data_IF_345696320813
#
_entry.id   IF_345696320813
#
_cell.length_a   1.000
_cell.length_b   1.000
_cell.length_c   1.000
_cell.angle_alpha   90.00
_cell.angle_beta   90.00
_cell.angle_gamma   90.00
#
_symmetry.space_group_name_H-M   'P 1'
#
loop_
_entity.id
_entity.type
_entity.pdbx_description
1 polymer ?
#
# COMPACT_ATOMS: atom_id res chain seq x y z
N UNK A 1 3.43 7.38 -21.26
CA UNK A 1 2.04 8.13 -20.33
C UNK A 1 2.48 9.02 -19.14
N UNK A 2 1.48 10.13 -19.05
CA UNK A 2 1.37 11.03 -17.83
C UNK A 2 1.43 10.59 -16.95
N UNK A 3 1.62 11.60 -16.04
CA UNK A 3 1.50 11.20 -13.97
C UNK A 3 -0.32 10.82 -14.22
N UNK A 4 -1.27 11.35 -14.75
CA UNK A 4 -2.64 11.31 -14.47
C UNK A 4 -3.25 9.88 -15.56
N UNK A 5 -2.38 9.57 -16.10
CA UNK A 5 -2.36 8.33 -17.01
C UNK A 5 -2.28 7.19 -16.19
N UNK A 6 -1.04 7.61 -15.55
CA UNK A 6 -0.18 6.23 -14.80
C UNK A 6 -1.56 6.16 -13.47
N UNK A 7 -1.48 7.15 -12.73
CA UNK A 7 -2.45 6.87 -11.62
C UNK A 7 -3.43 6.11 -11.55
N UNK A 8 -4.06 6.54 -12.96
CA UNK A 8 -5.53 6.17 -14.01
C UNK A 8 -5.68 4.50 -13.60
N UNK A 9 -4.42 4.22 -14.55
CA UNK A 9 -4.43 2.93 -14.84
C UNK A 9 -3.70 2.01 -13.53
N UNK A 10 -3.37 2.62 -13.00
CA UNK A 10 -2.96 1.30 -11.45
C UNK A 10 -4.05 1.06 -10.76
N UNK A 11 -4.91 1.82 -10.97
CA UNK A 11 -6.61 1.65 -9.65
C UNK A 11 -7.47 1.23 -10.60
N UNK A 12 -7.61 1.12 -12.13
CA UNK A 12 -8.69 1.09 -13.14
C UNK A 12 -9.16 -0.64 -13.19
N UNK A 13 -10.43 -0.54 -13.33
CA UNK A 13 -10.79 -1.87 -13.67
C UNK A 13 -10.66 -2.97 -12.25
N UNK A 14 -11.20 -2.47 -10.94
CA UNK A 14 -10.88 -3.54 -10.00
C UNK A 14 -9.38 -3.55 -9.96
N UNK A 15 -8.11 -3.22 -11.01
CA UNK A 15 -6.85 -3.48 -10.37
C UNK A 15 -6.33 -2.84 -8.89
N UNK A 16 -5.29 -3.36 -8.07
CA UNK A 16 -4.85 -2.88 -7.15
C UNK A 16 -3.51 -2.86 -7.25
N UNK A 17 -2.60 -2.90 -5.90
CA UNK A 17 -1.18 -2.64 -6.12
C UNK A 17 -0.80 -4.29 -4.86
N UNK A 18 0.40 -4.97 -5.52
CA UNK A 18 0.94 -5.51 -4.76
C UNK A 18 2.10 -5.19 -4.20
N UNK A 19 1.69 -4.55 -2.77
CA UNK A 19 2.98 -4.18 -2.01
C UNK A 19 4.20 -4.89 -1.22
N UNK A 20 5.37 -5.31 -2.49
CA UNK A 20 6.32 -6.72 -2.31
C UNK A 20 7.26 -5.33 -1.71
N UNK A 21 7.18 -4.16 -0.82
CA UNK A 21 8.45 -3.47 -0.53
C UNK A 21 8.98 -3.77 0.52
N UNK A 22 8.80 -4.60 1.50
CA UNK A 22 9.78 -4.90 2.60
C UNK A 22 10.87 -5.50 2.41
N UNK A 23 11.62 -4.09 3.58
CA UNK A 23 12.40 -4.66 3.58
C UNK A 23 13.36 -5.77 3.92
N UNK A 24 14.54 -5.42 3.96
CA UNK A 24 15.37 -6.92 4.40
C UNK A 24 14.78 -7.50 5.84
N UNK A 25 15.07 -6.36 6.63
CA UNK A 25 14.67 -7.02 8.28
C UNK A 25 12.94 -7.25 7.72
N UNK A 26 12.16 -6.70 7.58
CA UNK A 26 11.07 -7.06 7.44
C UNK A 26 10.78 -8.66 6.98
N UNK A 27 11.32 -8.29 5.77
CA UNK A 27 11.01 -9.91 4.86
C UNK A 27 11.60 -10.80 5.84
N UNK A 28 12.78 -10.58 6.66
CA UNK A 28 13.01 -11.35 7.68
C UNK A 28 12.17 -12.01 8.55
N UNK A 29 11.20 -11.10 9.57
CA UNK A 29 9.97 -11.20 10.00
C UNK A 29 9.40 -12.10 9.32
N UNK A 30 8.92 -12.12 8.10
CA UNK A 30 8.45 -12.40 7.44
C UNK A 30 8.36 -14.18 7.28
N UNK A 31 10.33 -14.24 6.65
CA UNK A 31 10.32 -15.88 6.32
C UNK A 31 10.51 -16.29 7.47
N UNK A 32 10.60 -16.04 9.24
CA UNK A 32 11.11 -16.15 10.43
C UNK A 32 10.09 -17.45 10.62
N UNK A 33 8.47 -16.92 10.11
CA UNK A 33 7.18 -17.69 10.22
C UNK A 33 6.91 -18.76 9.66
N UNK A 34 7.61 -19.34 8.34
CA UNK A 34 8.32 -20.19 8.04
C UNK A 34 9.50 -20.27 7.64
N UNK A 35 10.41 -20.83 8.47
CA UNK A 35 11.48 -20.93 9.33
C UNK A 35 12.22 -21.17 7.58
N UNK A 36 12.25 -19.78 7.26
CA UNK A 36 13.26 -19.47 5.92
C UNK A 36 14.57 -18.85 6.07
N UNK A 37 15.75 -19.31 6.02
CA UNK A 37 16.87 -18.23 6.14
C UNK A 37 16.24 -16.88 5.11
N UNK A 38 16.65 -15.72 5.80
CA UNK A 38 16.41 -14.25 5.20
C UNK A 38 17.78 -14.17 4.38
N UNK A 39 18.00 -14.77 3.65
CA UNK A 39 19.31 -14.38 2.68
C UNK A 39 18.71 -13.87 1.06
N UNK A 40 19.31 -13.36 0.52
CA UNK A 40 19.39 -12.19 -0.56
C UNK A 40 18.85 -13.13 -1.67
N UNK A 41 18.98 -14.28 -1.89
CA UNK A 41 18.52 -15.41 -2.87
C UNK A 41 17.18 -15.99 -2.05
N UNK A 42 16.66 -15.67 -1.00
CA UNK A 42 15.47 -16.54 -0.62
C UNK A 42 14.58 -15.74 -0.84
N UNK A 43 14.83 -14.14 -0.68
CA UNK A 43 14.27 -12.70 -0.63
C UNK A 43 13.90 -12.73 -2.50
N UNK A 44 15.02 -13.01 -3.46
CA UNK A 44 14.74 -12.78 -5.05
C UNK A 44 13.81 -13.77 -5.22
N UNK A 45 13.97 -15.18 -4.73
CA UNK A 45 13.06 -16.30 -5.08
C UNK A 45 11.69 -16.58 -4.92
N UNK A 46 11.40 -15.74 -3.73
CA UNK A 46 10.00 -15.08 -3.30
C UNK A 46 9.84 -14.41 -4.20
N UNK A 47 10.14 -12.98 -4.13
CA UNK A 47 9.59 -11.93 -5.16
C UNK A 47 9.44 -12.80 -6.62
N UNK A 48 10.46 -13.23 -7.37
CA UNK A 48 10.37 -14.06 -8.22
C UNK A 48 8.71 -14.80 -8.79
N UNK A 49 8.55 -15.98 -7.67
CA UNK A 49 7.80 -16.39 -7.41
C UNK A 49 6.41 -15.62 -7.71
N UNK A 50 6.32 -14.60 -6.60
CA UNK A 50 4.88 -13.60 -6.98
C UNK A 50 5.06 -12.90 -7.94
N UNK A 51 6.10 -12.61 -8.68
CA UNK A 51 5.80 -11.83 -10.17
C UNK A 51 5.41 -12.56 -11.18
N UNK A 52 5.91 -14.02 -11.14
CA UNK A 52 5.61 -15.02 -12.27
C UNK A 52 4.14 -15.51 -11.73
N UNK A 53 3.40 -15.25 -10.91
CA UNK A 53 2.18 -15.54 -10.78
C UNK A 53 1.06 -15.32 -11.61
N UNK A 54 -0.10 -15.94 -12.19
CA UNK A 54 -0.72 -15.62 -13.33
C UNK A 54 -1.94 -14.40 -12.81
N UNK A 55 -2.05 -15.01 -11.22
CA UNK A 55 -2.82 -13.65 -10.61
C UNK A 55 -2.67 -12.04 -10.63
N UNK A 56 -1.48 -11.72 -11.02
CA UNK A 56 -0.70 -10.92 -11.72
C UNK A 56 -1.36 -9.98 -12.74
N UNK A 57 -1.86 -11.17 -13.87
CA UNK A 57 -2.55 -10.53 -15.31
C UNK A 57 -3.85 -9.97 -14.59
N UNK A 58 -4.12 -8.90 -15.24
CA UNK A 58 -5.49 -7.98 -15.23
C UNK A 58 -6.16 -8.15 -13.88
N UNK A 59 -5.44 -8.10 -12.17
CA UNK A 59 -5.88 -7.94 -10.83
C UNK A 59 -4.79 -7.02 -10.73
N UNK A 60 -3.39 -7.24 -11.19
CA UNK A 60 -2.25 -6.23 -10.32
C UNK A 60 -2.05 -5.06 -11.57
N UNK A 61 -2.21 -3.85 -11.20
CA UNK A 61 -2.13 -2.51 -11.65
C UNK A 61 -0.39 -2.04 -11.60
N UNK A 62 -0.07 -2.27 -10.00
CA UNK A 62 1.28 -1.56 -9.96
C UNK A 62 2.06 -2.78 -9.16
N UNK A 63 3.17 -2.53 -8.74
CA UNK A 63 4.14 -3.55 -7.31
C UNK A 63 4.76 -2.40 -7.17
N UNK A 64 4.79 -2.23 -5.67
CA UNK A 64 5.87 -1.30 -4.89
C UNK A 64 6.98 -2.34 -4.86
N UNK A 65 8.39 -1.92 -5.10
CA UNK A 65 9.32 -2.90 -5.38
C UNK A 65 10.16 -2.12 -3.88
N UNK A 66 11.22 -2.87 -2.78
CA UNK A 66 12.60 -2.43 -2.25
C UNK A 66 13.37 -2.54 -3.06
N UNK A 67 14.41 -0.99 -3.01
CA UNK A 67 15.57 -1.33 -3.71
C UNK A 67 16.19 -2.41 -4.03
N UNK A 68 16.43 -3.36 -3.32
CA UNK A 68 17.05 -4.70 -3.60
C UNK A 68 16.22 -5.24 -4.89
N UNK A 69 15.45 -5.24 -4.82
CA UNK A 69 14.37 -6.27 -5.71
C UNK A 69 14.57 -5.72 -7.01
N UNK A 70 14.27 -3.87 -6.74
CA UNK A 70 14.64 -2.94 -8.45
C UNK A 70 15.68 -3.41 -9.68
N UNK A 71 17.09 -3.96 -8.79
CA UNK A 71 18.16 -3.70 -9.02
C UNK A 71 18.52 -5.60 -9.39
N UNK A 72 17.49 -6.52 -9.13
CA UNK A 72 17.33 -7.66 -8.81
C UNK A 72 17.24 -8.76 -10.40
N UNK A 73 17.48 -9.68 -10.77
CA UNK A 73 17.51 -10.42 -12.02
C UNK A 73 16.44 -12.06 -11.32
N UNK A 74 15.88 -12.44 -11.85
CA UNK A 74 15.42 -13.37 -11.82
C UNK A 74 16.48 -14.92 -11.68
N UNK A 75 15.89 -16.44 -11.51
CA UNK A 75 17.30 -17.61 -11.77
C UNK A 75 17.58 -17.16 -13.19
N UNK A 76 16.23 -17.16 -14.34
CA UNK A 76 16.38 -17.14 -15.51
C UNK A 76 17.66 -15.83 -16.37
N UNK A 77 17.58 -14.98 -15.20
CA UNK A 77 18.51 -13.82 -16.13
C UNK A 77 17.36 -12.95 -16.28
N UNK A 78 16.41 -12.86 -16.07
CA UNK A 78 15.45 -11.93 -16.58
C UNK A 78 15.08 -11.07 -15.35
N UNK A 79 14.86 -9.76 -15.67
CA UNK A 79 15.06 -8.91 -14.46
C UNK A 79 13.69 -8.46 -14.12
N UNK A 80 13.64 -8.89 -12.45
CA UNK A 80 12.61 -9.01 -11.54
C UNK A 80 11.50 -8.19 -12.02
N UNK A 81 11.92 -6.44 -12.19
CA UNK A 81 10.84 -5.31 -12.98
C UNK A 81 10.14 -5.70 -13.97
N UNK A 82 10.86 -6.34 -15.18
CA UNK A 82 9.94 -7.20 -16.19
C UNK A 82 9.31 -7.88 -16.26
N UNK A 83 9.57 -9.01 -15.37
CA UNK A 83 8.89 -9.73 -14.90
C UNK A 83 7.27 -9.61 -14.63
N UNK A 84 6.97 -8.14 -13.81
CA UNK A 84 6.30 -7.20 -13.44
C UNK A 84 5.43 -6.48 -15.05
N UNK A 85 6.72 -6.29 -15.64
CA UNK A 85 5.69 -5.37 -16.68
C UNK A 85 5.57 -5.89 -17.82
N UNK A 86 5.97 -7.34 -17.76
CA UNK A 86 5.26 -8.44 -18.76
C UNK A 86 4.06 -9.17 -18.33
N UNK A 87 3.57 -8.68 -16.91
CA UNK A 87 2.67 -9.22 -16.23
C UNK A 87 1.19 -8.08 -16.87
N UNK A 88 1.35 -6.74 -17.30
CA UNK A 88 0.84 -5.63 -17.70
C UNK A 88 0.81 -5.10 -16.33
N UNK A 89 1.56 -4.93 -15.17
CA UNK A 89 1.43 -4.05 -14.12
C UNK A 89 2.33 -3.26 -13.96
N UNK A 90 2.78 -1.76 -13.47
CA UNK A 90 3.82 -0.83 -13.62
C UNK A 90 4.87 -1.33 -12.65
N UNK A 91 5.97 -1.06 -12.39
CA UNK A 91 7.18 -1.48 -11.63
C UNK A 91 6.81 -0.06 -10.63
N UNK A 92 6.83 0.09 -9.16
CA UNK A 92 6.96 1.33 -8.47
C UNK A 92 8.22 1.30 -7.32
N UNK A 93 8.05 1.83 -6.82
CA UNK A 93 9.42 2.04 -5.55
C UNK A 93 9.52 2.19 -4.27
N UNK A 94 9.20 2.04 -3.28
CA UNK A 94 9.32 2.33 -2.07
C UNK A 94 10.38 3.60 -2.03
N UNK A 95 10.76 4.65 -1.54
CA UNK A 95 11.44 5.53 -1.32
C UNK A 95 11.73 6.07 0.14
N UNK A 96 11.17 6.20 1.11
CA UNK A 96 11.22 6.68 2.81
C UNK A 96 12.12 5.60 3.16
N UNK A 97 12.95 6.39 3.98
CA UNK A 97 14.09 5.05 4.62
C UNK A 97 13.27 4.97 6.36
N UNK A 98 12.83 5.13 6.35
CA UNK A 98 12.11 4.37 7.71
C UNK A 98 12.17 5.55 8.56
N UNK A 99 11.80 6.04 10.35
CA UNK A 99 11.03 6.29 10.94
C UNK A 99 12.04 7.13 12.13
N UNK A 100 11.82 7.87 12.58
CA UNK A 100 12.67 8.69 13.92
C UNK A 100 11.63 9.32 14.21
N UNK A 101 11.89 9.51 15.72
CA UNK A 101 10.91 10.08 16.94
C UNK A 101 10.70 11.58 16.90
N UNK A 102 9.61 12.36 16.49
CA UNK A 102 9.41 13.37 16.18
C UNK A 102 10.10 14.64 17.17
N UNK A 103 10.41 14.01 18.37
CA UNK A 103 11.48 14.58 19.24
C UNK A 103 11.62 13.78 20.19
N UNK A 104 13.13 13.84 20.74
CA UNK A 104 14.00 12.91 21.58
C UNK A 104 12.63 12.43 22.66
N UNK A 105 12.77 11.16 22.82
CA UNK A 105 11.78 11.01 23.82
C UNK A 105 10.26 10.13 23.32
N UNK A 106 9.82 11.01 22.16
CA UNK A 106 8.71 10.75 21.70
C UNK A 106 7.73 9.27 21.68
N UNK A 107 6.96 9.28 21.82
CA UNK A 107 6.52 7.66 20.52
C UNK A 107 5.88 8.44 19.07
N UNK A 108 5.80 9.39 18.66
CA UNK A 108 5.19 9.94 18.39
C UNK A 108 6.36 9.76 16.85
N UNK A 109 6.05 9.70 15.55
CA UNK A 109 6.92 9.32 14.68
C UNK A 109 7.08 10.13 13.35
N UNK A 110 8.25 10.82 12.82
CA UNK A 110 8.14 11.19 11.51
C UNK A 110 9.09 10.41 10.39
N UNK A 111 8.70 10.76 9.06
CA UNK A 111 9.42 9.47 7.95
C UNK A 111 10.45 10.15 7.34
N UNK A 112 11.86 9.79 7.59
CA UNK A 112 12.78 10.18 6.75
C UNK A 112 12.86 9.70 5.43
N UNK A 113 14.21 10.36 4.71
CA UNK A 113 14.46 9.89 3.52
C UNK A 113 14.49 10.82 2.21
N UNK A 114 13.85 12.51 2.54
CA UNK A 114 14.19 13.41 1.38
C UNK A 114 15.57 14.15 1.37
N UNK A 115 16.57 13.81 2.09
CA UNK A 115 17.90 14.12 1.70
C UNK A 115 18.05 12.84 0.26
N UNK A 116 18.54 13.86 -0.94
CA UNK A 116 19.30 13.41 -1.78
C UNK A 116 18.07 12.21 -2.39
N UNK A 117 16.39 13.04 -2.03
CA UNK A 117 15.46 12.16 -2.99
C UNK A 117 15.34 12.20 -4.65
N UNK A 118 15.44 13.48 -4.57
CA UNK A 118 15.38 13.83 -5.98
C UNK A 118 16.51 13.39 -7.21
N UNK A 119 18.13 12.62 -6.59
CA UNK A 119 18.88 12.26 -7.22
C UNK A 119 18.70 10.81 -7.59
N UNK A 120 18.10 9.85 -6.11
CA UNK A 120 17.31 8.78 -6.28
C UNK A 120 16.26 8.19 -7.15
N UNK A 121 15.21 9.53 -7.38
CA UNK A 121 14.09 9.26 -7.94
C UNK A 121 14.69 9.55 -9.17
N UNK A 122 15.24 10.41 -10.10
CA UNK A 122 15.97 10.26 -11.71
C UNK A 122 16.46 8.77 -11.69
N UNK A 123 17.19 8.33 -10.82
CA UNK A 123 17.81 6.71 -11.15
C UNK A 123 17.31 6.41 -10.94
N UNK A 124 15.81 6.03 -10.58
CA UNK A 124 14.33 4.93 -10.29
C UNK A 124 13.52 5.27 -11.29
N UNK A 125 13.13 6.26 -12.01
CA UNK A 125 12.62 6.20 -13.15
C UNK A 125 13.74 5.68 -13.98
N UNK A 126 14.97 6.15 -14.90
CA UNK A 126 16.20 5.42 -15.33
C UNK A 126 16.11 4.18 -15.13
N UNK A 127 15.85 3.32 -14.09
CA UNK A 127 15.70 2.05 -13.97
C UNK A 127 14.07 1.39 -14.70
N UNK A 128 13.45 2.82 -14.78
CA UNK A 128 11.80 2.03 -15.19
C UNK A 128 10.80 2.21 -13.92
N UNK A 129 11.36 2.74 -13.22
CA UNK A 129 9.86 2.86 -12.19
C UNK A 129 8.92 4.06 -12.80
N UNK A 130 7.74 3.98 -12.24
CA UNK A 130 6.85 4.37 -12.61
C UNK A 130 6.13 5.58 -11.76
N UNK A 131 6.15 4.59 -10.38
CA UNK A 131 5.54 5.18 -9.57
C UNK A 131 6.40 5.31 -7.66
N UNK A 132 6.23 6.25 -6.77
CA UNK A 132 6.47 5.57 -6.20
C UNK A 132 6.12 5.82 -4.90
N UNK A 133 6.18 5.63 -3.58
CA UNK A 133 5.85 5.24 -2.32
C UNK A 133 6.69 5.50 -1.41
N UNK A 134 5.50 6.65 -0.30
CA UNK A 134 6.11 7.05 0.99
C UNK A 134 5.34 6.77 1.79
N UNK A 135 5.88 6.05 3.19
CA UNK A 135 4.79 5.83 4.18
C UNK A 135 5.11 6.78 5.37
N UNK A 136 3.75 7.42 6.07
CA UNK A 136 3.97 7.95 7.16
C UNK A 136 2.98 7.20 8.49
N UNK A 137 3.79 7.44 9.94
CA UNK A 137 2.58 6.36 10.67
C UNK A 137 2.37 7.36 11.85
N UNK A 138 1.05 7.70 11.87
CA UNK A 138 0.42 7.65 12.80
C UNK A 138 -0.56 6.90 13.86
N UNK A 139 0.52 6.99 15.13
CA UNK A 139 0.12 6.60 16.24
C UNK A 139 -1.25 7.07 16.89
N UNK A 140 -2.50 6.54 17.53
CA UNK A 140 -3.79 6.99 18.71
C UNK A 140 -3.22 6.39 19.81
N UNK A 141 -3.45 7.27 20.74
CA UNK A 141 -3.16 7.26 22.28
C UNK A 141 -3.44 8.25 23.24
N UNK A 142 -2.74 7.91 23.92
CA UNK A 142 -3.39 9.70 25.35
C UNK A 142 -2.57 10.87 24.80
N UNK A 143 -3.65 11.48 24.25
CA UNK A 143 -2.81 13.05 23.68
C UNK A 143 -1.97 12.50 22.00
N UNK A 144 -2.45 11.79 21.41
CA UNK A 144 -1.79 11.35 20.18
C UNK A 144 -2.77 11.00 19.07
N UNK A 145 -2.97 11.44 17.96
CA UNK A 145 -1.78 12.02 17.40
C UNK A 145 -1.92 13.35 17.47
N UNK A 146 -0.54 14.01 18.22
CA UNK A 146 -0.37 15.49 18.38
C UNK A 146 -0.54 16.21 16.94
N UNK A 147 -1.20 17.55 16.77
CA UNK A 147 -1.26 18.30 15.61
C UNK A 147 0.21 18.10 15.19
N UNK A 148 0.99 18.65 16.03
CA UNK A 148 2.79 18.53 15.30
C UNK A 148 2.83 17.17 14.38
N UNK A 149 2.93 16.13 15.00
CA UNK A 149 2.81 14.89 14.20
C UNK A 149 1.98 14.50 13.08
N UNK A 150 0.99 15.57 13.07
CA UNK A 150 -0.05 15.39 11.69
C UNK A 150 0.86 16.21 10.53
N UNK A 151 1.29 17.64 11.19
CA UNK A 151 1.67 18.32 10.20
C UNK A 151 3.24 18.22 9.48
N UNK A 152 3.68 17.54 10.44
CA UNK A 152 5.43 17.15 10.22
C UNK A 152 5.11 16.08 9.12
N UNK A 153 4.24 14.88 9.23
CA UNK A 153 3.98 14.36 8.50
C UNK A 153 3.67 14.56 7.07
N UNK A 154 2.32 15.39 7.40
CA UNK A 154 2.20 15.91 6.10
C UNK A 154 2.98 16.34 5.37
N UNK A 155 3.68 17.68 5.80
CA UNK A 155 4.68 18.03 5.04
C UNK A 155 5.74 17.16 4.54
N UNK A 156 6.20 15.59 5.13
CA UNK A 156 7.18 15.06 4.25
C UNK A 156 6.44 14.68 3.62
N UNK A 157 5.32 13.89 3.34
CA UNK A 157 4.65 13.65 2.46
C UNK A 157 4.21 14.53 0.78
N UNK A 158 4.03 15.85 1.22
CA UNK A 158 4.21 16.38 0.39
C UNK A 158 4.92 17.19 -0.50
N UNK A 159 6.67 17.36 0.55
CA UNK A 159 7.93 17.40 -0.51
C UNK A 159 8.18 16.08 -1.16
N UNK A 160 8.13 15.23 -0.63
CA UNK A 160 7.98 14.00 -1.30
C UNK A 160 7.72 13.57 -2.37
N UNK A 161 6.24 14.34 -2.61
CA UNK A 161 5.33 14.04 -3.74
C UNK A 161 5.86 14.77 -4.58
N UNK A 162 6.03 16.09 -4.79
CA UNK A 162 6.45 17.25 -5.59
C UNK A 162 7.97 16.96 -6.14
N UNK A 163 9.03 16.27 -5.15
CA UNK A 163 10.49 15.47 -5.82
C UNK A 163 9.94 14.22 -6.71
N UNK A 164 8.59 13.16 -6.41
CA UNK A 164 8.36 12.22 -7.41
C UNK A 164 7.84 12.85 -8.30
N UNK A 165 7.10 13.81 -8.46
CA UNK A 165 6.41 14.51 -10.00
C UNK A 165 7.42 15.23 -10.58
N UNK A 166 8.39 15.88 -10.24
CA UNK A 166 9.29 16.49 -11.01
C UNK A 166 10.13 15.66 -11.60
N UNK A 167 10.22 14.01 -11.16
CA UNK A 167 11.15 12.95 -11.67
C UNK A 167 9.85 12.43 -12.30
N UNK A 168 8.80 12.81 -13.14
CA UNK A 168 7.70 12.11 -13.91
C UNK A 168 7.12 10.40 -13.25
N UNK A 169 7.47 10.62 -12.22
CA UNK A 169 6.96 9.68 -11.20
C UNK A 169 5.46 9.54 -10.48
N UNK A 170 4.65 8.62 -10.45
CA UNK A 170 3.28 8.85 -10.01
C UNK A 170 3.80 9.01 -8.18
N UNK A 171 3.44 10.25 -7.09
CA UNK A 171 3.57 9.30 -6.11
C UNK A 171 2.71 9.17 -4.93
N UNK A 172 2.87 7.44 -4.20
CA UNK A 172 1.65 7.27 -3.60
C UNK A 172 1.91 7.76 -1.96
N UNK A 173 1.33 8.62 -1.64
CA UNK A 173 1.03 9.16 -1.06
C UNK A 173 0.09 8.28 0.79
N UNK A 174 1.15 7.90 1.76
CA UNK A 174 0.59 6.68 2.72
C UNK A 174 0.50 7.53 4.36
N UNK A 175 -0.66 8.03 4.74
CA UNK A 175 -0.69 8.08 5.90
C UNK A 175 -1.65 7.07 6.35
N UNK A 176 -0.07 6.30 7.20
CA UNK A 176 -0.97 5.21 7.90
C UNK A 176 -1.36 5.63 9.25
N UNK A 177 -2.84 5.49 9.61
CA UNK A 177 -3.22 5.26 11.30
C UNK A 177 -3.12 4.31 11.61
N UNK A 178 -2.40 3.56 12.62
CA UNK A 178 -2.48 2.33 13.28
C UNK A 178 -3.49 1.65 13.33
N UNK A 179 -3.74 0.78 13.72
CA UNK A 179 -5.06 0.18 14.47
C UNK A 179 -4.47 -0.67 15.84
N UNK A 180 -2.95 -0.76 16.23
CA UNK A 180 -2.45 -0.84 16.88
C UNK A 180 -3.11 -0.03 18.89
N UNK A 181 -3.28 -0.64 19.67
CA UNK A 181 -4.19 -0.20 21.12
C UNK A 181 -5.45 -0.92 20.94
N UNK A 182 -5.87 0.06 21.86
CA UNK A 182 -7.54 -0.07 22.05
C UNK A 182 -8.43 1.08 22.24
N UNK A 183 -7.98 1.79 21.33
CA UNK A 183 -9.13 3.16 20.55
C UNK A 183 -10.14 2.64 19.90
N UNK A 184 -11.09 3.32 19.84
CA UNK A 184 -12.52 3.16 19.19
C UNK A 184 -12.71 3.94 17.94
N UNK A 185 -13.46 3.18 17.08
CA UNK A 185 -13.45 3.52 15.51
C UNK A 185 -13.55 4.97 15.34
N UNK A 186 -14.53 5.87 16.48
CA UNK A 186 -14.84 6.92 16.60
C UNK A 186 -13.21 8.18 16.37
N UNK A 187 -12.44 7.61 17.37
CA UNK A 187 -11.58 7.79 17.61
C UNK A 187 -10.05 7.52 16.06
N UNK A 188 -10.31 6.80 15.86
CA UNK A 188 -9.76 6.15 14.16
C UNK A 188 -10.15 7.33 12.98
N UNK A 189 -11.49 7.36 13.34
CA UNK A 189 -12.44 8.27 12.40
C UNK A 189 -11.40 10.16 12.38
N UNK A 190 -11.33 10.29 13.73
CA UNK A 190 -10.98 11.73 13.97
C UNK A 190 -9.23 11.63 13.57
N UNK A 191 -8.53 10.54 14.28
CA UNK A 191 -7.14 10.90 13.13
C UNK A 191 -7.20 10.85 12.37
N UNK A 192 -7.94 9.78 10.80
CA UNK A 192 -7.80 9.65 9.62
C UNK A 192 -8.25 11.35 9.02
N UNK A 193 -9.63 11.80 9.45
CA UNK A 193 -9.41 12.68 8.77
C UNK A 193 -8.75 14.17 9.29
N UNK A 194 -8.16 14.43 10.30
CA UNK A 194 -7.00 15.27 10.31
C UNK A 194 -6.01 15.09 9.87
N UNK A 195 -5.51 13.69 9.60
CA UNK A 195 -4.57 13.75 8.73
C UNK A 195 -4.88 13.84 6.80
N UNK A 196 -5.82 13.22 6.82
CA UNK A 196 -6.30 13.74 5.48
C UNK A 196 -6.21 15.30 5.18
N UNK A 197 -6.88 16.05 6.12
CA UNK A 197 -6.50 17.45 6.18
C UNK A 197 -5.57 18.08 5.81
N UNK A 198 -4.96 18.14 6.96
CA UNK A 198 -3.34 18.30 6.72
C UNK A 198 -2.50 17.95 5.69
N UNK A 199 -2.39 16.38 4.73
CA UNK A 199 -2.05 15.89 3.61
C UNK A 199 -2.58 16.86 2.73
N UNK A 200 -3.74 17.09 2.65
CA UNK A 200 -4.50 17.23 1.43
C UNK A 200 -3.89 19.13 1.34
N UNK A 201 -4.27 19.72 2.16
CA UNK A 201 -3.48 21.38 2.14
C UNK A 201 -2.04 20.88 2.20
N UNK A 202 -1.45 20.42 2.23
CA UNK A 202 0.29 20.22 2.56
C UNK A 202 0.41 20.17 0.92
N UNK A 203 -0.17 18.74 0.58
CA UNK A 203 0.01 18.76 -1.11
C UNK A 203 -0.33 20.38 -2.07
N UNK A 204 -1.60 20.40 -2.08
CA UNK A 204 -2.53 21.71 -2.76
C UNK A 204 -1.03 22.67 -2.78
N UNK A 205 -0.02 23.58 -1.29
CA UNK A 205 0.94 24.53 -0.90
C UNK A 205 1.99 24.20 -1.71
N UNK A 206 2.49 22.48 -1.64
CA UNK A 206 3.54 22.42 -2.61
C UNK A 206 3.17 22.46 -3.95
N UNK A 207 1.81 22.72 -4.56
CA UNK A 207 2.03 22.89 -5.95
C UNK A 207 1.74 21.09 -6.71
N UNK A 208 1.54 20.23 -5.69
CA UNK A 208 1.37 18.90 -6.57
C UNK A 208 0.17 18.52 -7.20
N UNK A 209 0.57 17.95 -8.29
CA UNK A 209 -0.91 17.69 -9.13
C UNK A 209 -1.86 16.17 -8.81
N UNK A 210 -2.98 16.53 -8.00
CA UNK A 210 -3.84 15.66 -7.60
C UNK A 210 -3.91 14.38 -8.27
N UNK A 211 -4.17 14.90 -9.21
CA UNK A 211 -4.66 14.19 -10.66
C UNK A 211 -3.70 12.60 -11.00
N UNK A 212 -2.55 13.15 -10.63
CA UNK A 212 -1.45 12.40 -11.20
C UNK A 212 -0.71 11.71 -9.13
N UNK A 213 -2.12 11.76 -8.36
CA UNK A 213 -1.46 11.39 -6.87
C UNK A 213 -2.23 9.90 -6.89
N UNK A 214 -1.76 9.34 -6.32
CA UNK A 214 -2.59 7.88 -5.36
C UNK A 214 -2.76 8.02 -3.70
N UNK A 215 -3.74 8.15 -3.11
CA UNK A 215 -3.93 8.20 -1.76
C UNK A 215 -3.64 6.57 -1.12
N UNK A 216 -2.85 6.01 0.05
CA UNK A 216 -2.99 4.71 0.23
C UNK A 216 -3.28 4.98 1.87
N UNK A 217 -4.32 5.03 2.60
CA UNK A 217 -4.70 5.55 3.63
C UNK A 217 -4.94 4.36 4.49
N UNK A 218 -4.95 3.76 5.91
CA UNK A 218 -5.24 3.28 6.37
C UNK A 218 -7.27 3.05 6.51
N UNK A 219 -7.89 2.00 6.60
CA UNK A 219 -9.47 2.33 6.76
C UNK A 219 -9.79 2.38 8.05
N UNK A 220 -11.18 3.06 8.59
CA UNK A 220 -11.61 3.49 9.70
C UNK A 220 -11.74 2.19 10.21
N UNK A 221 -11.20 1.73 11.05
CA UNK A 221 -11.14 0.59 12.00
C UNK A 221 -10.77 0.92 13.49
N UNK A 222 -11.93 0.13 14.31
CA UNK A 222 -11.00 0.41 15.95
C UNK A 222 -9.79 -0.17 16.48
N UNK A 223 -9.15 -0.50 17.37
CA UNK A 223 -8.03 -0.81 17.57
C UNK A 223 -7.84 -1.82 17.92
N UNK A 224 -6.81 -2.95 17.34
CA UNK A 224 -6.64 -4.62 17.20
C UNK A 224 -6.95 -4.95 18.51
N UNK A 225 -6.83 -3.73 19.99
CA UNK A 225 -7.59 -4.65 21.32
C UNK A 225 -8.83 -4.44 21.87
N UNK A 226 -9.62 -3.70 20.54
CA UNK A 226 -10.76 -3.73 21.09
C UNK A 226 -11.50 -4.63 20.61
N UNK A 227 -13.33 -4.11 20.84
CA UNK A 227 -14.13 -5.39 20.60
C UNK A 227 -14.21 -4.54 19.17
N UNK A 228 -14.56 -5.77 18.00
CA UNK A 228 -14.74 -5.84 16.90
C UNK A 228 -15.76 -4.73 16.41
N UNK A 229 -16.00 -4.25 15.79
CA UNK A 229 -17.53 -3.60 14.70
C UNK A 229 -17.61 -4.60 13.26
N UNK A 230 -18.76 -4.28 13.29
CA UNK A 230 -19.52 -5.06 11.84
C UNK A 230 -18.43 -4.75 10.88
N UNK A 231 -18.45 -5.46 9.69
CA UNK A 231 -17.78 -5.27 8.39
C UNK A 231 -18.50 -3.45 7.67
N UNK A 232 -19.55 -3.57 7.63
CA UNK A 232 -20.46 -2.53 7.15
C UNK A 232 -20.21 -0.73 7.47
N UNK A 233 -19.86 -1.08 9.38
CA UNK A 233 -19.66 -0.13 10.41
C UNK A 233 -18.73 0.57 9.92
N UNK A 234 -17.06 -0.22 9.81
CA UNK A 234 -16.07 0.05 9.21
C UNK A 234 -16.11 0.41 7.74
N UNK A 235 -16.84 0.22 6.88
CA UNK A 235 -17.12 0.48 5.50
C UNK A 235 -17.75 2.27 5.31
N UNK A 236 -18.91 2.13 5.70
CA UNK A 236 -19.21 3.57 6.38
C UNK A 236 -18.40 4.39 6.53
N UNK A 237 -18.02 4.70 7.81
CA UNK A 237 -17.17 5.42 8.95
C UNK A 237 -16.04 5.43 7.47
N UNK A 238 -15.41 4.75 6.93
CA UNK A 238 -14.35 5.09 5.62
C UNK A 238 -14.71 5.50 4.82
N UNK A 239 -15.61 5.32 4.65
CA UNK A 239 -16.51 6.33 2.79
C UNK A 239 -16.63 7.40 3.67
N UNK A 240 -17.39 7.61 4.55
CA UNK A 240 -17.78 9.15 5.07
C UNK A 240 -16.15 9.93 5.14
N UNK A 241 -15.44 9.08 6.24
CA UNK A 241 -14.49 10.06 6.35
C UNK A 241 -13.54 10.42 5.11
N UNK A 242 -13.56 9.41 3.71
CA UNK A 242 -13.09 9.85 2.81
C UNK A 242 -13.59 11.28 2.22
N UNK A 243 -15.26 10.97 2.02
CA UNK A 243 -16.04 11.84 1.25
C UNK A 243 -16.16 13.02 1.86
N UNK A 244 -15.65 13.76 3.67
CA UNK A 244 -15.67 14.65 4.56
C UNK A 244 -14.46 15.35 3.69
N UNK A 245 -13.19 14.45 3.31
CA UNK A 245 -11.53 15.05 3.87
C UNK A 245 -10.72 14.90 2.92
N UNK A 246 -11.16 14.55 1.88
CA UNK A 246 -10.28 14.40 0.41
C UNK A 246 -10.75 14.55 -0.87
N UNK A 247 -10.44 15.35 -1.74
CA UNK A 247 -10.74 15.87 -3.02
C UNK A 247 -11.64 15.16 -3.97
N UNK A 248 -12.17 15.96 -4.72
CA UNK A 248 -12.89 14.96 -5.65
C UNK A 248 -11.91 14.45 -7.25
N UNK A 249 -11.33 14.96 -7.35
CA UNK A 249 -10.59 14.95 -8.63
C UNK A 249 -8.98 14.01 -8.31
N UNK A 250 -8.61 13.61 -7.04
CA UNK A 250 -8.07 11.86 -7.11
C UNK A 250 -8.19 11.18 -7.65
N UNK A 251 -7.58 9.98 -8.59
CA UNK A 251 -7.73 9.27 -9.32
C UNK A 251 -8.38 7.84 -8.66
N UNK A 252 -7.99 7.60 -7.34
CA UNK A 252 -7.91 6.74 -6.68
C UNK A 252 -7.94 6.35 -5.52
N UNK A 253 -8.14 5.64 -4.57
CA UNK A 253 -7.46 5.38 -3.55
C UNK A 253 -7.36 3.56 -3.00
N UNK A 254 -5.98 3.40 -2.67
CA UNK A 254 -5.56 2.20 -2.79
C UNK A 254 -4.81 1.77 -1.47
N UNK A 255 -6.22 1.31 -0.15
CA UNK A 255 -6.19 0.89 1.25
C UNK A 255 -5.28 0.23 1.20
N UNK A 256 -4.31 0.09 2.63
CA UNK A 256 -3.60 -0.28 3.04
C UNK A 256 -4.16 -1.40 4.07
N UNK A 257 -3.78 -2.80 4.00
CA UNK A 257 -4.28 -3.65 4.75
C UNK A 257 -4.24 -3.74 6.87
N UNK A 258 -2.95 -2.69 7.05
CA UNK A 258 -2.58 -2.98 8.00
C UNK A 258 -2.71 -4.44 8.94
N UNK A 259 -3.53 -4.25 10.28
CA UNK A 259 -3.34 -6.04 10.93
C UNK A 259 -4.68 -6.55 10.69
N UNK A 260 -5.19 -6.11 9.62
CA UNK A 260 -6.49 -6.98 9.17
C UNK A 260 -6.17 -8.26 8.58
N UNK A 261 -6.87 -9.63 8.69
CA UNK A 261 -6.62 -10.30 8.12
C UNK A 261 -7.34 -10.52 5.87
N UNK A 262 -6.73 -11.54 5.76
CA UNK A 262 -6.54 -11.58 4.47
C UNK A 262 -8.62 -11.14 3.77
N UNK A 263 -9.20 -11.84 4.73
CA UNK A 263 -10.59 -11.87 4.34
C UNK A 263 -11.56 -10.56 4.94
N UNK A 264 -10.83 -10.52 6.24
CA UNK A 264 -11.60 -8.85 6.20
C UNK A 264 -10.85 -7.57 5.55
N UNK A 265 -9.53 -7.70 5.31
CA UNK A 265 -9.49 -6.38 4.18
C UNK A 265 -10.36 -6.76 2.94
N UNK A 266 -10.78 -7.80 2.23
CA UNK A 266 -11.29 -7.92 1.43
C UNK A 266 -12.78 -7.50 1.41
N UNK A 267 -13.35 -7.74 2.74
CA UNK A 267 -14.74 -7.50 2.61
C UNK A 267 -14.86 -6.31 3.24
N UNK A 268 -14.25 -5.74 3.76
CA UNK A 268 -14.43 -4.15 4.07
C UNK A 268 -13.96 -3.09 2.84
N UNK A 269 -13.14 -3.68 1.62
CA UNK A 269 -13.21 -3.37 0.56
C UNK A 269 -14.48 -3.27 -0.26
N UNK A 270 -14.99 -4.62 -0.80
CA UNK A 270 -16.19 -5.10 -1.16
C UNK A 270 -17.65 -4.05 -0.69
N UNK A 271 -17.45 -3.57 0.73
CA UNK A 271 -18.60 -3.34 1.16
C UNK A 271 -18.36 -1.68 0.78
N UNK A 272 -17.02 -1.34 0.91
CA UNK A 272 -17.44 0.39 0.64
C UNK A 272 -17.69 0.38 -0.69
N UNK A 273 -16.98 -0.50 -1.69
CA UNK A 273 -17.75 -0.19 -3.14
C UNK A 273 -19.12 -0.13 -3.38
N UNK A 274 -19.91 -1.57 -2.95
CA UNK A 274 -21.15 -1.75 -2.52
C UNK A 274 -21.89 -0.50 -2.10
N UNK A 275 -21.35 0.29 -1.10
CA UNK A 275 -22.14 1.87 -0.88
C UNK A 275 -21.82 2.78 -1.69
N UNK A 276 -20.95 2.96 -2.75
CA UNK A 276 -20.69 4.05 -4.07
C UNK A 276 -20.98 4.93 -3.68
N UNK A 277 -21.14 5.83 -4.91
CA UNK A 277 -21.46 7.60 -4.71
C UNK A 277 -20.07 8.29 -4.13
N UNK A 278 -19.48 7.68 -4.86
CA UNK A 278 -18.21 8.69 -4.86
C UNK A 278 -17.40 8.90 -6.22
N UNK A 279 -16.07 9.99 -6.25
CA UNK A 279 -15.75 9.97 -7.87
C UNK A 279 -14.59 8.95 -7.79
N UNK A 280 -13.80 8.64 -6.84
CA UNK A 280 -12.67 7.74 -6.85
C UNK A 280 -12.91 6.38 -6.97
N UNK A 281 -11.81 5.15 -7.71
CA UNK A 281 -11.94 4.53 -7.26
C UNK A 281 -11.23 4.25 -5.99
N UNK A 282 -11.96 3.74 -5.39
CA UNK A 282 -11.50 2.36 -3.86
C UNK A 282 -10.93 1.05 -4.67
N UNK A 283 -9.60 0.83 -4.12
CA UNK A 283 -8.87 0.07 -4.35
C UNK A 283 -7.90 -0.97 -3.65
N UNK A 284 -6.98 -1.69 -3.57
CA UNK A 284 -6.15 -1.86 -2.55
C UNK A 284 -5.00 -2.24 -2.99
N UNK A 285 -3.41 -1.98 -1.91
CA UNK A 285 -2.44 -1.72 -1.46
C UNK A 285 -1.90 -2.18 -0.77
N UNK A 286 -2.24 -4.09 -1.13
CA UNK A 286 -2.20 -5.31 -0.04
C UNK A 286 -0.58 -5.72 0.21
N UNK A 287 0.03 -5.59 1.36
CA UNK A 287 1.07 -6.64 1.54
C UNK A 287 0.83 -8.19 2.21
N UNK A 288 0.50 -8.28 3.25
CA UNK A 288 0.35 -8.94 3.91
C UNK A 288 -1.18 -10.21 3.61
N UNK A 289 -2.25 -9.12 3.80
CA UNK A 289 -3.77 -9.29 2.56
C UNK A 289 -3.49 -10.22 1.30
N UNK A 290 -2.63 -9.71 1.05
CA UNK A 290 -2.02 -10.46 -0.50
C UNK A 290 -1.45 -11.49 -0.58
N UNK A 291 -0.18 -10.92 0.60
CA UNK A 291 1.05 -12.37 0.47
C UNK A 291 0.98 -13.60 1.04
N UNK A 292 -0.10 -13.75 2.44
CA UNK A 292 0.30 -14.21 3.81
C UNK A 292 -0.17 -15.51 3.42
N UNK A 293 -1.16 -16.02 2.70
CA UNK A 293 -1.16 -17.51 2.04
C UNK A 293 -0.31 -18.28 0.94
N UNK A 294 0.41 -17.28 -0.08
CA UNK A 294 1.54 -17.69 -0.47
C UNK A 294 2.62 -17.92 -0.20
N UNK A 295 2.85 -16.95 1.06
CA UNK A 295 4.28 -17.37 1.83
C UNK A 295 3.96 -18.54 2.41
N UNK A 296 2.77 -18.87 2.83
CA UNK A 296 2.96 -20.22 3.79
C UNK A 296 2.87 -21.48 3.15
N UNK A 297 2.40 -21.27 1.78
CA UNK A 297 2.34 -22.41 0.68
C UNK A 297 3.53 -22.34 0.50
N UNK A 298 4.65 -21.20 0.25
CA UNK A 298 6.08 -21.49 -0.69
C UNK A 298 6.69 -22.03 0.13
N UNK A 299 6.40 -21.45 1.98
CA UNK A 299 7.62 -22.32 2.47
C UNK A 299 9.19 -22.68 2.21
N UNK A 300 9.21 -21.76 1.53
CA UNK A 300 10.95 -21.80 0.85
C UNK A 300 11.44 -22.75 -0.56
N UNK A 301 10.58 -23.66 -0.78
CA UNK A 301 10.23 -24.51 -1.49
C UNK A 301 10.23 -24.81 -2.86
N UNK A 302 11.27 -25.01 -3.52
CA UNK A 302 10.92 -24.61 -5.21
C UNK A 302 10.10 -26.09 -5.59
N UNK A 303 9.50 -26.97 -4.84
CA UNK A 303 8.30 -27.92 -5.62
C UNK A 303 6.99 -27.10 -4.84
N UNK A 304 6.85 -26.40 -4.03
CA UNK A 304 5.75 -25.93 -3.30
C UNK A 304 5.13 -24.65 -4.71
N UNK A 305 6.06 -23.91 -5.47
CA UNK A 305 6.24 -22.30 -6.28
C UNK A 305 4.87 -22.35 -6.78
N UNK A 306 4.21 -23.73 -7.71
CA UNK A 306 2.93 -23.57 -8.03
C UNK A 306 1.71 -23.29 -7.51
N UNK A 307 2.00 -23.89 -5.90
CA UNK A 307 1.15 -23.49 -5.29
C UNK A 307 0.86 -22.35 -4.50
N UNK A 308 1.81 -22.21 -4.35
CA UNK A 308 2.04 -20.51 -3.99
C UNK A 308 1.52 -19.62 -4.88
N UNK A 309 1.79 -19.70 -6.09
CA UNK A 309 1.81 -18.93 -7.49
C UNK A 309 -0.17 -18.97 -7.60
N UNK A 310 -0.49 -20.27 -6.92
CA UNK A 310 -2.49 -20.07 -6.99
C UNK A 310 -3.25 -19.16 -6.23
N UNK A 311 -2.49 -19.56 -4.73
CA UNK A 311 -2.44 -18.91 -3.58
C UNK A 311 -2.46 -17.25 -3.40
N UNK A 312 -1.81 -16.70 -4.68
CA UNK A 312 -1.37 -14.87 -4.67
C UNK A 312 -2.36 -15.23 -5.78
N UNK A 313 -2.84 -15.91 -6.90
CA UNK A 313 -3.80 -15.59 -8.09
C UNK A 313 -4.99 -15.60 -7.25
N UNK A 314 -5.72 -16.38 -6.46
CA UNK A 314 -6.84 -16.21 -6.13
C UNK A 314 -6.96 -14.79 -4.97
N UNK A 315 -5.94 -14.87 -3.92
CA UNK A 315 -6.40 -13.39 -3.30
C UNK A 315 -5.91 -12.26 -4.40
N UNK A 316 -5.44 -11.99 -5.07
CA UNK A 316 -5.21 -11.16 -6.58
C UNK A 316 -7.03 -10.91 -7.04
N UNK A 317 -7.39 -12.04 -7.27
CA UNK A 317 -8.69 -12.06 -7.95
C UNK A 317 -9.85 -11.49 -6.79
N UNK A 318 -9.75 -12.33 -5.90
CA UNK A 318 -11.03 -11.96 -4.86
C UNK A 318 -11.04 -10.55 -4.28
N UNK A 319 -9.55 -9.95 -4.31
CA UNK A 319 -9.18 -8.44 -4.26
C UNK A 319 -9.68 -7.21 -5.03
N UNK A 320 -9.61 -7.82 -6.40
CA UNK A 320 -10.51 -7.28 -7.48
C UNK A 320 -11.74 -7.18 -7.53
N UNK A 321 -12.40 -8.42 -7.51
CA UNK A 321 -14.00 -8.35 -7.06
C UNK A 321 -14.12 -7.65 -6.42
N UNK A 322 -13.59 -7.69 -5.43
CA UNK A 322 -14.15 -6.76 -3.94
C UNK A 322 -13.64 -5.57 -4.64
N UNK A 323 -13.02 -4.67 -4.99
CA UNK A 323 -12.85 -3.69 -5.81
C UNK A 323 -14.18 -3.33 -6.72
N UNK A 324 -14.94 -4.44 -7.19
CA UNK A 324 -15.86 -3.89 -7.89
C UNK A 324 -17.11 -4.19 -6.87
N UNK A 325 -17.19 -4.49 -5.84
CA UNK A 325 -18.76 -4.48 -4.93
C UNK A 325 -18.75 -5.77 -5.19
N UNK A 326 -18.50 -6.94 -6.26
CA UNK A 326 -19.07 -7.98 -6.57
C UNK A 326 -18.66 -9.35 -6.01
N UNK A 327 -17.68 -9.16 -4.50
CA UNK A 327 -17.13 -10.29 -3.95
C UNK A 327 -18.09 -11.00 -2.83
N UNK A 328 -18.42 -12.02 -2.73
CA UNK A 328 -18.45 -12.66 -1.45
C UNK A 328 -18.03 -13.80 -1.06
N UNK A 329 -18.24 -14.09 -0.25
CA UNK A 329 -17.72 -14.85 1.12
C UNK A 329 -17.70 -16.61 0.35
N UNK A 330 -18.15 -17.24 -0.69
CA UNK A 330 -18.63 -17.97 -1.27
C UNK A 330 -17.65 -18.36 -2.06
N UNK A 331 -16.78 -16.94 -3.03
CA UNK A 331 -15.97 -17.36 -4.04
C UNK A 331 -15.29 -17.10 -3.22
N UNK A 332 -14.62 -17.50 -1.82
CA UNK A 332 -13.06 -18.33 -1.17
C UNK A 332 -13.46 -20.25 -1.07
N UNK A 333 -14.16 -20.09 -1.12
CA UNK A 333 -14.67 -22.47 -1.19
C UNK A 333 -14.19 -22.50 -2.60
N UNK A 334 -13.08 -23.30 -2.83
CA UNK A 334 -12.03 -23.97 -4.23
C UNK A 334 -12.40 -25.44 -3.77
#
# INVERSE_FOLDING_TARGET
>A
MSLEEIANYIVSDGKGILAADESNPTCGKRFDSIEVENSENNRRDYREMLFRSKGMKGNIGGVILFDETLRQDAKDGTPLKELISNSGALPGIKVDKGLVPLVDGSDEVVTQGLDGLDERCSEYDSLGAKFTKWRAVIKIGDSMPSDDCINANAKALADYAAIAQSNNMVPIVEPEVLMDGDHSIDLSFDACARSFQALFDALENNGVNIKGTILKPSMVTPGSLSEKVAIREVAEMTVRCLKENIPSDLPGVAFLSGGQTELEATAHLNEMNKIGGFPWKLSFSYGRALQQSALKAWSGKSENIFIAQDELSHRAEMNKIAALGQWDIKLEDR
#
